data_IF_907140626154
#
_entry.id   IF_907140626154
#
_cell.length_a   1.000
_cell.length_b   1.000
_cell.length_c   1.000
_cell.angle_alpha   90.00
_cell.angle_beta   90.00
_cell.angle_gamma   90.00
#
_symmetry.space_group_name_H-M   'P 1'
#
loop_
_entity.id
_entity.type
_entity.pdbx_description
1 polymer ?
#
# COMPACT_ATOMS: atom_id res chain seq x y z
N UNK A 1 -4.56 16.34 -1.59
CA UNK A 1 -5.36 15.38 -0.38
C UNK A 1 -4.62 14.16 0.21
N UNK A 2 -3.83 14.20 1.54
CA UNK A 2 -3.30 12.69 1.71
C UNK A 2 -4.65 12.05 2.65
N UNK A 3 -4.67 10.60 2.13
CA UNK A 3 -5.37 9.91 2.78
C UNK A 3 -4.46 8.43 3.72
N UNK A 4 -5.79 7.77 4.59
CA UNK A 4 -4.85 6.75 5.29
C UNK A 4 -5.14 5.71 4.32
N UNK A 5 -4.70 4.70 4.01
CA UNK A 5 -5.04 3.53 2.72
C UNK A 5 -4.30 2.70 3.91
N UNK A 6 -4.84 1.41 3.70
CA UNK A 6 -4.43 -0.07 4.77
C UNK A 6 -4.65 -0.83 3.66
N UNK A 7 -3.16 -1.68 2.78
CA UNK A 7 -3.28 -2.66 2.19
C UNK A 7 -2.96 -3.75 2.80
N UNK A 8 -3.68 -4.94 2.47
CA UNK A 8 -3.71 -6.61 2.96
C UNK A 8 -3.24 -7.33 1.91
N UNK A 9 -2.32 -8.04 2.25
CA UNK A 9 -1.74 -8.94 0.97
C UNK A 9 -0.58 -8.63 0.01
N UNK A 10 0.81 -8.88 0.60
CA UNK A 10 2.00 -8.37 -0.44
C UNK A 10 2.40 -9.58 -1.14
N UNK A 11 1.18 -9.58 -2.91
CA UNK A 11 2.04 -10.49 -3.08
C UNK A 11 2.76 -9.99 -4.68
N UNK A 12 2.96 -10.23 -5.41
CA UNK A 12 3.80 -10.03 -7.09
C UNK A 12 2.91 -8.86 -6.87
N UNK A 13 1.98 -8.65 -7.46
CA UNK A 13 1.29 -7.31 -7.56
C UNK A 13 0.77 -6.55 -6.70
N UNK A 14 0.86 -7.06 -5.04
CA UNK A 14 0.10 -5.80 -3.94
C UNK A 14 1.42 -4.95 -3.39
N UNK A 15 2.76 -5.99 -3.66
CA UNK A 15 3.99 -4.57 -3.29
C UNK A 15 3.84 -3.73 -4.05
N UNK A 16 3.97 -3.90 -5.74
CA UNK A 16 4.05 -2.08 -6.70
C UNK A 16 2.89 -1.45 -6.68
N UNK A 17 1.56 -2.11 -6.11
CA UNK A 17 0.52 -0.81 -6.17
C UNK A 17 0.79 -0.18 -4.62
N UNK A 18 0.98 -1.08 -3.62
CA UNK A 18 1.13 -0.27 -2.48
C UNK A 18 2.55 0.49 -2.87
N UNK A 19 3.14 0.91 -3.27
CA UNK A 19 4.39 1.78 -4.00
C UNK A 19 3.94 2.89 -4.47
N UNK A 20 2.77 2.32 -5.51
CA UNK A 20 2.27 3.64 -6.33
C UNK A 20 1.14 4.05 -5.57
N UNK A 21 0.93 3.70 -4.47
CA UNK A 21 -0.13 4.76 -3.70
C UNK A 21 0.36 5.50 -2.67
N UNK A 22 1.69 5.06 -1.94
CA UNK A 22 2.64 5.89 -1.36
C UNK A 22 3.32 6.85 -2.43
N UNK A 23 3.39 6.61 -3.40
CA UNK A 23 4.05 7.51 -4.32
C UNK A 23 3.15 8.81 -4.66
N UNK A 24 1.98 8.68 -4.81
CA UNK A 24 1.01 9.50 -5.38
C UNK A 24 0.82 10.51 -3.64
N UNK A 25 1.32 10.30 -2.70
CA UNK A 25 1.40 10.85 -1.57
C UNK A 25 0.13 10.86 -0.51
N UNK A 26 -0.22 9.18 -0.63
CA UNK A 26 -1.39 8.90 0.53
C UNK A 26 0.11 8.14 1.62
N UNK A 27 -1.03 8.66 3.00
CA UNK A 27 0.04 7.22 4.07
C UNK A 27 -0.46 5.84 3.53
N UNK A 28 0.13 4.98 3.85
CA UNK A 28 -0.25 3.87 3.46
C UNK A 28 0.71 2.96 4.49
N UNK A 29 -0.54 1.59 4.84
CA UNK A 29 0.21 0.78 5.76
C UNK A 29 -0.11 -0.39 5.37
N UNK A 30 1.13 -1.18 5.19
CA UNK A 30 0.74 -2.73 4.90
C UNK A 30 0.99 -3.33 5.47
N UNK A 31 0.01 -4.51 5.72
CA UNK A 31 -0.03 -5.68 6.18
C UNK A 31 -0.04 -7.02 5.45
N UNK A 32 0.75 -8.08 5.91
CA UNK A 32 0.89 -9.26 4.98
C UNK A 32 0.63 -10.75 6.37
N UNK A 33 -0.10 -11.62 5.79
CA UNK A 33 -0.47 -12.65 7.07
C UNK A 33 0.92 -13.31 7.71
N UNK A 34 2.06 -13.30 6.18
CA UNK A 34 3.41 -14.10 6.64
C UNK A 34 4.43 -12.75 6.75
#
# INVERSE_FOLDING_TARGET
>A
MSCKVSFIGLGVMGYPMAGYISKAGHNVTVYNRT
#
